data_IF_453306865758
#
_entry.id   IF_453306865758
#
_cell.length_a   1.000
_cell.length_b   1.000
_cell.length_c   1.000
_cell.angle_alpha   90.00
_cell.angle_beta   90.00
_cell.angle_gamma   90.00
#
_symmetry.space_group_name_H-M   'P 1'
#
loop_
_entity.id
_entity.type
_entity.pdbx_description
1 polymer ?
#
# COMPACT_ATOMS: atom_id res chain seq x y z
N UNK A 1 -41.81 -19.75 -38.51
CA UNK A 1 -41.36 -18.85 -38.60
C UNK A 1 -41.36 -18.29 -36.74
N UNK A 2 -42.40 -18.54 -36.55
CA UNK A 2 -42.71 -18.30 -34.92
C UNK A 2 -41.65 -18.58 -34.08
N UNK A 3 -40.44 -19.78 -34.48
CA UNK A 3 -39.07 -20.47 -33.30
C UNK A 3 -38.12 -19.46 -33.83
N UNK A 4 -38.33 -19.09 -35.27
CA UNK A 4 -37.30 -18.16 -35.75
C UNK A 4 -37.15 -17.20 -34.61
N UNK A 5 -38.82 -16.23 -34.66
CA UNK A 5 -38.51 -14.58 -34.47
C UNK A 5 -38.42 -15.00 -33.06
N UNK A 6 -38.84 -16.15 -32.72
CA UNK A 6 -38.50 -16.30 -30.89
C UNK A 6 -37.40 -16.17 -30.26
N UNK A 7 -36.49 -17.04 -31.05
CA UNK A 7 -35.10 -17.28 -31.25
C UNK A 7 -34.09 -16.34 -31.67
N UNK A 8 -34.59 -15.28 -32.10
CA UNK A 8 -33.64 -14.18 -32.40
C UNK A 8 -34.02 -12.82 -31.37
N UNK A 9 -35.14 -13.09 -30.97
CA UNK A 9 -35.52 -11.92 -29.74
C UNK A 9 -34.73 -12.50 -28.48
N UNK A 10 -34.71 -13.49 -28.42
CA UNK A 10 -33.76 -13.94 -27.09
C UNK A 10 -32.13 -14.10 -27.07
N UNK A 11 -32.24 -13.90 -28.00
CA UNK A 11 -30.91 -14.21 -28.78
C UNK A 11 -30.30 -12.40 -28.59
N UNK A 12 -31.26 -11.48 -29.28
CA UNK A 12 -30.98 -9.92 -29.33
C UNK A 12 -30.90 -9.64 -27.65
N UNK A 13 -31.61 -10.01 -26.28
CA UNK A 13 -32.02 -9.49 -25.38
C UNK A 13 -30.91 -9.75 -24.74
N UNK A 14 -30.23 -10.98 -24.94
CA UNK A 14 -29.15 -11.56 -23.95
C UNK A 14 -28.11 -10.68 -24.35
N UNK A 15 -27.69 -10.99 -25.33
CA UNK A 15 -26.97 -9.93 -25.90
C UNK A 15 -26.80 -8.67 -25.46
N UNK A 16 -27.93 -7.60 -25.95
CA UNK A 16 -28.02 -6.30 -24.98
C UNK A 16 -28.07 -6.63 -23.77
N UNK A 17 -28.27 -7.18 -22.79
CA UNK A 17 -27.90 -7.79 -21.57
C UNK A 17 -26.21 -7.95 -21.06
N UNK A 18 -25.62 -8.56 -21.92
CA UNK A 18 -24.17 -8.46 -21.50
C UNK A 18 -23.45 -7.55 -22.07
N UNK A 19 -23.82 -6.83 -22.94
CA UNK A 19 -23.57 -5.32 -23.54
C UNK A 19 -23.28 -4.37 -22.39
N UNK A 20 -24.83 -4.26 -21.40
CA UNK A 20 -24.74 -3.56 -20.65
C UNK A 20 -24.36 -4.13 -19.54
N UNK A 21 -24.23 -5.04 -19.07
CA UNK A 21 -23.28 -5.92 -17.72
C UNK A 21 -21.83 -5.34 -17.94
N UNK A 22 -21.19 -5.51 -19.28
CA UNK A 22 -20.15 -5.32 -19.44
C UNK A 22 -19.87 -3.72 -19.25
N UNK A 23 -20.80 -3.10 -20.07
CA UNK A 23 -20.80 -1.52 -19.66
C UNK A 23 -20.56 -1.11 -18.28
N UNK A 24 -21.69 -1.10 -17.73
CA UNK A 24 -22.00 -1.15 -16.21
C UNK A 24 -20.59 -1.90 -15.25
N UNK A 25 -20.04 -2.73 -15.38
CA UNK A 25 -18.86 -3.41 -14.76
C UNK A 25 -17.80 -2.44 -14.84
N UNK A 26 -17.80 -2.19 -16.26
CA UNK A 26 -16.49 -1.61 -17.00
C UNK A 26 -16.56 0.54 -15.94
N UNK A 27 -17.43 0.84 -15.78
CA UNK A 27 -17.89 1.68 -15.06
C UNK A 27 -18.03 2.34 -13.68
N UNK A 28 -17.96 0.84 -13.05
CA UNK A 28 -18.39 0.33 -11.52
C UNK A 28 -16.75 0.34 -11.03
N UNK A 29 -16.45 -0.70 -11.80
CA UNK A 29 -14.89 -0.75 -11.64
C UNK A 29 -13.58 0.16 -11.72
N UNK A 30 -14.05 0.97 -12.92
CA UNK A 30 -13.35 1.84 -13.37
C UNK A 30 -11.71 1.33 -14.11
N UNK A 31 -11.08 2.15 -14.49
CA UNK A 31 -9.87 2.08 -14.86
C UNK A 31 -8.73 2.24 -13.59
N UNK A 32 -7.65 1.44 -13.22
CA UNK A 32 -6.81 1.63 -12.26
C UNK A 32 -5.63 1.18 -12.85
N UNK A 33 -4.60 2.29 -12.22
CA UNK A 33 -3.21 1.58 -12.58
C UNK A 33 -2.08 1.81 -12.00
N UNK A 34 -1.29 1.84 -11.75
CA UNK A 34 -0.39 1.67 -10.22
C UNK A 34 1.21 2.48 -11.13
N UNK A 35 1.97 3.26 -10.75
CA UNK A 35 3.06 3.49 -11.45
C UNK A 35 4.21 3.15 -10.39
N UNK A 36 5.06 2.63 -10.42
CA UNK A 36 5.90 2.00 -9.71
C UNK A 36 7.43 2.53 -10.64
N UNK A 37 8.48 3.16 -9.43
CA UNK A 37 9.80 3.58 -10.05
C UNK A 37 10.18 1.75 -10.71
N UNK A 38 11.21 2.41 -11.31
CA UNK A 38 12.11 1.62 -12.11
C UNK A 38 13.04 1.14 -12.01
N UNK A 39 13.86 0.29 -11.17
CA UNK A 39 15.07 -0.13 -10.98
C UNK A 39 16.36 -0.16 -12.51
N UNK A 40 17.09 1.08 -11.99
CA UNK A 40 17.91 1.43 -13.22
C UNK A 40 19.47 0.84 -13.33
N UNK A 41 19.72 0.14 -13.97
CA UNK A 41 20.78 -1.25 -14.03
C UNK A 41 21.80 0.40 -15.65
N UNK A 42 23.61 -0.20 -14.59
CA UNK A 42 24.36 0.83 -15.87
C UNK A 42 25.25 -0.83 -16.27
N UNK A 43 25.22 -0.72 -17.31
CA UNK A 43 26.19 -1.87 -17.97
C UNK A 43 27.74 -1.31 -18.29
N UNK A 44 28.60 -1.72 -17.74
CA UNK A 44 30.10 -1.42 -17.97
C UNK A 44 30.60 -2.41 -17.99
N UNK A 45 31.52 -2.29 -19.17
CA UNK A 45 32.51 -3.01 -19.49
C UNK A 45 31.97 -4.83 -19.04
N UNK A 46 30.81 -5.28 -19.14
CA UNK A 46 30.07 -6.51 -18.75
C UNK A 46 30.01 -6.79 -17.49
N UNK A 47 30.06 -5.90 -16.73
CA UNK A 47 29.57 -5.96 -15.35
C UNK A 47 27.76 -5.09 -14.92
N UNK A 48 26.96 -5.44 -14.62
CA UNK A 48 25.89 -5.05 -14.37
C UNK A 48 25.95 -4.40 -12.87
N UNK A 49 25.50 -3.00 -12.79
CA UNK A 49 25.88 -2.44 -11.68
C UNK A 49 23.98 -1.36 -11.67
N UNK A 50 23.72 -1.91 -10.32
CA UNK A 50 22.82 -0.87 -10.04
C UNK A 50 22.87 0.19 -9.74
N UNK A 51 21.91 1.15 -9.88
CA UNK A 51 22.01 2.83 -10.10
C UNK A 51 21.05 3.39 -9.13
N UNK A 52 20.19 2.17 -8.34
CA UNK A 52 19.19 2.15 -7.45
C UNK A 52 17.74 2.36 -8.51
N UNK A 53 16.69 2.38 -7.50
CA UNK A 53 15.32 3.08 -7.68
C UNK A 53 15.08 4.45 -7.74
N UNK A 54 14.54 5.00 -8.51
CA UNK A 54 14.52 6.15 -8.49
C UNK A 54 13.35 6.46 -7.22
N UNK A 55 12.99 7.48 -6.90
CA UNK A 55 11.68 8.24 -6.12
C UNK A 55 11.06 8.57 -6.89
N UNK A 56 9.56 8.35 -6.92
CA UNK A 56 8.43 8.98 -7.19
C UNK A 56 8.73 10.10 -6.55
N UNK A 57 8.91 11.81 -6.80
CA UNK A 57 8.31 12.94 -5.79
C UNK A 57 7.24 13.49 -6.39
N UNK A 58 7.14 14.37 -5.37
CA UNK A 58 5.50 15.14 -5.77
C UNK A 58 5.04 16.30 -7.16
N UNK A 59 6.27 16.19 -7.80
CA UNK A 59 6.42 16.71 -8.61
C UNK A 59 5.64 16.03 -10.10
N UNK A 60 6.55 14.33 -9.72
CA UNK A 60 5.92 13.32 -11.01
C UNK A 60 4.70 12.94 -10.64
N UNK A 61 3.83 13.38 -9.07
CA UNK A 61 2.82 13.04 -8.61
C UNK A 61 1.46 13.89 -9.79
N UNK A 62 2.21 14.90 -9.20
CA UNK A 62 1.55 16.36 -10.41
C UNK A 62 1.04 16.41 -11.75
N UNK A 63 2.49 16.01 -11.82
CA UNK A 63 2.32 15.50 -13.72
C UNK A 63 1.02 14.48 -14.06
N UNK A 64 1.09 13.23 -13.43
CA UNK A 64 0.12 12.49 -13.32
C UNK A 64 -0.96 12.40 -13.17
N UNK A 65 -1.40 13.60 -11.77
CA UNK A 65 -2.90 14.08 -11.88
C UNK A 65 -3.04 14.91 -13.03
N UNK A 66 -1.90 16.14 -13.50
CA UNK A 66 -2.37 16.57 -14.47
C UNK A 66 -2.83 16.35 -15.76
N UNK A 67 -1.97 15.53 -16.29
CA UNK A 67 -1.82 14.41 -17.71
C UNK A 67 -3.42 13.76 -17.49
N UNK A 68 -3.59 12.74 -16.14
CA UNK A 68 -5.24 11.94 -16.19
C UNK A 68 -6.31 13.06 -16.52
N UNK A 69 -6.12 14.40 -15.66
CA UNK A 69 -7.76 15.04 -15.67
C UNK A 69 -8.60 14.68 -15.01
N UNK A 70 -10.07 15.62 -15.98
CA UNK A 70 -10.84 15.27 -15.00
C UNK A 70 -11.11 13.33 -14.80
N UNK A 71 -10.78 12.67 -15.34
CA UNK A 71 -11.24 11.15 -15.19
C UNK A 71 -10.38 10.30 -14.00
N UNK A 72 -9.74 11.38 -13.46
CA UNK A 72 -9.24 10.83 -11.94
C UNK A 72 -10.44 10.96 -11.31
N UNK A 73 -10.50 10.11 -10.74
CA UNK A 73 -11.46 9.51 -9.63
C UNK A 73 -10.66 10.35 -7.85
N UNK A 74 -9.62 9.51 -7.68
CA UNK A 74 -9.19 9.18 -6.68
C UNK A 74 -8.11 8.72 -7.12
N UNK A 75 -6.84 8.75 -6.42
CA UNK A 75 -5.26 8.24 -6.38
C UNK A 75 -4.76 7.75 -4.61
N UNK A 76 -3.94 7.37 -4.87
CA UNK A 76 -3.31 6.94 -3.03
C UNK A 76 -1.88 6.99 -3.55
N UNK A 77 -0.80 7.38 -2.81
CA UNK A 77 0.39 7.16 -2.60
C UNK A 77 0.86 6.09 -1.87
N UNK A 78 1.94 5.18 -2.04
CA UNK A 78 2.49 4.15 -1.11
C UNK A 78 4.13 4.18 -1.03
N UNK A 79 4.46 4.53 0.23
CA UNK A 79 6.10 4.04 0.59
C UNK A 79 6.38 3.70 1.78
N UNK A 80 6.91 2.36 1.66
CA UNK A 80 7.43 1.50 2.57
C UNK A 80 8.99 1.70 3.05
N UNK A 81 8.77 1.41 4.17
CA UNK A 81 9.62 1.36 5.26
C UNK A 81 9.76 0.67 6.23
N UNK A 82 11.05 0.59 7.03
CA UNK A 82 11.18 -0.05 8.33
C UNK A 82 11.02 1.16 9.39
N UNK A 83 10.57 0.81 10.99
CA UNK A 83 10.19 1.00 11.78
C UNK A 83 11.03 0.34 12.91
N UNK A 84 11.54 1.29 13.90
CA UNK A 84 11.50 0.79 15.81
C UNK A 84 10.81 1.63 16.59
N UNK A 85 10.06 1.05 17.29
CA UNK A 85 8.80 1.26 17.85
C UNK A 85 9.82 1.68 19.88
N UNK A 86 9.86 3.13 20.38
CA UNK A 86 10.25 3.03 22.09
C UNK A 86 9.86 1.83 22.81
N UNK A 87 8.80 1.28 23.07
CA UNK A 87 8.02 0.97 23.62
C UNK A 87 7.03 -0.86 23.17
N UNK A 88 7.69 -0.67 21.81
CA UNK A 88 6.58 -1.45 20.82
C UNK A 88 7.42 -2.94 20.37
N UNK A 89 7.14 -4.08 21.02
CA UNK A 89 7.24 -5.37 20.65
C UNK A 89 6.80 -5.81 19.10
N UNK A 90 7.54 -5.77 18.52
CA UNK A 90 6.95 -6.61 17.12
C UNK A 90 6.85 -7.65 16.66
N UNK A 91 6.26 -8.16 15.77
CA UNK A 91 5.73 -9.64 15.79
C UNK A 91 7.14 -10.64 15.77
N UNK A 92 7.19 -11.72 16.42
CA UNK A 92 8.91 -12.12 16.20
C UNK A 92 8.62 -13.07 14.51
N UNK A 93 9.60 -12.77 13.75
CA UNK A 93 9.82 -13.59 12.78
C UNK A 93 10.68 -14.70 12.66
N UNK A 94 10.89 -15.46 11.82
CA UNK A 94 12.20 -16.36 11.57
C UNK A 94 13.47 -15.53 11.73
N UNK A 95 14.27 -15.43 12.43
CA UNK A 95 15.52 -15.02 13.28
C UNK A 95 15.16 -13.83 13.77
N UNK A 96 14.63 -13.71 14.12
CA UNK A 96 13.95 -12.39 15.09
C UNK A 96 14.81 -12.27 16.63
N UNK A 97 15.30 -10.87 16.92
CA UNK A 97 16.28 -10.85 18.38
C UNK A 97 15.82 -9.66 18.58
N UNK A 98 16.40 -8.83 19.71
CA UNK A 98 15.86 -7.70 20.28
C UNK A 98 16.31 -6.58 19.51
N UNK A 99 18.18 -7.06 18.61
CA UNK A 99 18.30 -6.00 17.41
C UNK A 99 17.71 -5.51 16.42
N UNK A 100 16.64 -7.18 15.71
CA UNK A 100 16.28 -6.84 14.63
C UNK A 100 14.61 -6.78 15.27
N UNK A 101 14.18 -5.99 16.70
CA UNK A 101 12.82 -5.63 16.49
C UNK A 101 12.13 -4.41 16.13
N UNK A 102 11.77 -4.68 14.45
CA UNK A 102 11.54 -3.88 13.64
C UNK A 102 10.30 -4.16 12.97
N UNK A 103 9.65 -2.91 12.60
CA UNK A 103 8.01 -3.37 11.92
C UNK A 103 8.64 -2.83 10.45
N UNK A 104 7.77 -3.09 9.54
CA UNK A 104 7.50 -2.59 8.44
C UNK A 104 6.37 -1.89 8.28
N UNK A 105 6.63 -0.57 7.58
CA UNK A 105 5.12 0.58 7.98
C UNK A 105 5.65 1.23 6.64
N UNK A 106 3.78 1.18 5.44
CA UNK A 106 3.97 1.90 4.85
C UNK A 106 3.12 2.92 4.61
N UNK A 107 3.65 4.39 4.48
CA UNK A 107 2.83 5.38 4.08
C UNK A 107 1.86 5.66 2.94
N UNK A 108 0.93 5.96 3.76
CA UNK A 108 -0.32 6.23 2.70
C UNK A 108 -0.93 7.23 2.67
N UNK A 109 -1.96 7.89 1.71
CA UNK A 109 -2.36 9.07 1.50
C UNK A 109 -4.07 8.35 2.26
N UNK A 110 -4.32 7.22 1.13
CA UNK A 110 -5.71 6.86 1.87
C UNK A 110 -5.25 5.40 1.87
N UNK A 111 -5.93 4.67 2.98
CA UNK A 111 -5.57 3.42 3.24
C UNK A 111 -6.71 2.52 2.69
N UNK A 112 -7.99 2.97 2.33
CA UNK A 112 -9.14 2.44 1.44
C UNK A 112 -8.77 1.27 0.25
N UNK A 113 -7.91 3.29 -0.41
CA UNK A 113 -7.16 2.57 -1.81
C UNK A 113 -5.94 2.06 -1.62
N UNK A 114 -5.13 1.08 -0.47
CA UNK A 114 -4.70 0.30 -0.33
C UNK A 114 -4.68 -1.10 -0.77
N UNK A 115 -3.75 -1.27 -1.72
CA UNK A 115 -3.85 -2.80 -3.18
C UNK A 115 -4.68 -4.10 -1.53
N UNK A 116 -4.25 -4.18 -0.49
CA UNK A 116 -4.19 -5.41 0.16
C UNK A 116 -5.77 -5.09 0.52
N UNK A 117 -6.21 -3.70 1.00
CA UNK A 117 -8.05 -3.54 1.20
C UNK A 117 -8.49 -3.30 0.09
N UNK A 118 -8.15 -3.21 -1.31
CA UNK A 118 -9.07 -3.24 -2.58
C UNK A 118 -9.32 -4.81 -2.59
N UNK A 119 -8.11 -6.02 -2.78
CA UNK A 119 -8.15 -7.01 -2.72
C UNK A 119 -8.75 -7.95 -1.80
N UNK A 120 -9.27 -7.37 -0.92
CA UNK A 120 -10.15 -8.13 0.30
C UNK A 120 -9.03 -9.15 1.38
N UNK A 121 -7.79 -8.23 1.01
CA UNK A 121 -6.82 -9.59 1.93
C UNK A 121 -6.89 -8.69 3.19
N UNK A 122 -7.25 -7.55 3.04
CA UNK A 122 -7.16 -6.82 4.59
C UNK A 122 -8.42 -6.41 5.01
N UNK A 123 -9.08 -6.74 6.23
CA UNK A 123 -9.88 -6.13 6.73
C UNK A 123 -9.89 -5.41 7.76
N UNK A 124 -10.84 -3.97 8.00
CA UNK A 124 -10.62 -3.18 8.66
C UNK A 124 -11.62 -4.07 10.29
N UNK A 125 -11.36 -4.48 10.98
CA UNK A 125 -11.58 -5.28 12.78
C UNK A 125 -12.36 -4.20 13.02
N UNK A 126 -11.57 -2.79 13.51
CA UNK A 126 -11.85 -1.92 14.70
C UNK A 126 -11.21 -0.48 13.92
N UNK A 127 -12.04 0.98 13.95
CA UNK A 127 -11.58 2.15 14.00
C UNK A 127 -11.84 2.70 12.67
N UNK A 128 -10.93 3.14 11.78
CA UNK A 128 -11.46 3.88 10.70
C UNK A 128 -10.44 3.53 9.86
N UNK A 129 -10.80 3.87 7.93
CA UNK A 129 -9.36 4.30 7.47
C UNK A 129 -8.50 5.69 7.39
N UNK A 130 -7.50 5.81 7.36
CA UNK A 130 -6.71 6.98 6.93
C UNK A 130 -7.15 7.45 5.79
N UNK A 131 -7.45 8.40 6.21
CA UNK A 131 -7.67 9.60 4.75
C UNK A 131 -6.81 10.76 4.45
N UNK A 132 -6.99 11.55 3.50
CA UNK A 132 -5.81 12.54 3.03
C UNK A 132 -5.90 13.36 3.83
N UNK A 133 -6.49 13.58 4.61
CA UNK A 133 -6.90 14.84 5.88
C UNK A 133 -6.11 14.37 7.35
N UNK A 134 -5.91 13.13 7.64
CA UNK A 134 -5.19 12.16 8.90
C UNK A 134 -3.89 13.09 8.52
N UNK A 135 -3.38 12.85 9.95
CA UNK A 135 -2.13 13.88 10.26
C UNK A 135 -1.62 12.72 11.31
N UNK A 136 -0.56 12.23 11.67
CA UNK A 136 0.16 11.53 12.38
C UNK A 136 -0.53 10.24 13.60
N UNK A 137 -0.97 9.55 11.88
CA UNK A 137 -2.53 8.06 12.26
C UNK A 137 -1.62 6.98 11.70
N UNK A 138 -2.14 5.97 12.00
CA UNK A 138 -1.63 4.57 11.90
C UNK A 138 -2.66 3.79 12.26
N UNK A 139 -2.55 2.98 11.25
CA UNK A 139 -3.08 1.49 11.48
C UNK A 139 -2.26 0.58 11.56
N UNK A 140 -2.44 -0.36 12.39
CA UNK A 140 -1.76 -1.41 13.43
C UNK A 140 -2.50 -2.53 12.75
N UNK A 141 -2.04 -3.82 12.31
CA UNK A 141 -2.33 -5.36 12.67
C UNK A 141 -3.22 -5.65 13.76
N UNK A 142 -4.12 -6.50 14.22
CA UNK A 142 -4.64 -6.84 15.29
C UNK A 142 -3.55 -7.73 16.11
N UNK A 143 -2.67 -8.45 15.61
CA UNK A 143 -2.24 -9.52 16.33
C UNK A 143 -0.78 -8.46 16.94
N UNK A 144 -0.57 -7.23 16.55
CA UNK A 144 0.56 -6.08 16.99
C UNK A 144 -0.42 -5.39 18.38
N UNK A 145 -1.56 -4.72 18.00
CA UNK A 145 -2.19 -4.64 18.94
C UNK A 145 -2.27 -5.43 20.22
N UNK A 146 -2.69 -6.91 20.02
CA UNK A 146 -2.62 -7.73 20.81
C UNK A 146 -1.79 -7.99 21.76
N UNK A 147 -0.59 -8.06 21.34
CA UNK A 147 0.94 -7.97 21.71
C UNK A 147 1.15 -7.02 22.25
N UNK A 148 1.24 -6.00 22.49
CA UNK A 148 1.66 -4.81 23.47
C UNK A 148 0.46 -3.89 24.02
N UNK A 149 -0.70 -4.88 23.98
CA UNK A 149 -2.21 -4.42 25.07
C UNK A 149 -2.58 -2.90 23.80
N UNK A 150 -2.80 -2.88 23.13
CA UNK A 150 -2.79 -1.59 22.55
C UNK A 150 -4.35 -1.20 21.90
N UNK A 151 -4.97 -0.04 21.86
CA UNK A 151 -6.58 0.12 21.32
C UNK A 151 -6.30 1.10 20.12
N UNK A 152 -7.58 1.82 19.41
CA UNK A 152 -7.51 2.96 18.77
C UNK A 152 -7.68 3.59 20.19
N UNK A 153 -7.06 4.66 19.22
CA UNK A 153 -6.85 6.36 20.21
C UNK A 153 -5.44 6.16 21.01
N UNK A 154 -4.48 4.77 21.03
CA UNK A 154 -3.61 5.07 21.71
C UNK A 154 -2.49 5.85 21.36
N UNK A 155 -0.91 6.02 21.76
CA UNK A 155 0.48 6.38 20.77
C UNK A 155 1.39 5.82 21.07
N UNK A 156 1.71 5.63 20.21
CA UNK A 156 3.14 5.00 19.77
C UNK A 156 4.10 5.64 19.28
N UNK A 157 5.55 5.81 19.47
CA UNK A 157 6.05 6.59 19.14
C UNK A 157 7.22 5.17 18.12
N UNK A 158 7.11 5.92 17.07
CA UNK A 158 8.62 5.54 16.06
C UNK A 158 9.31 5.95 15.90
N UNK A 159 10.32 5.27 15.19
CA UNK A 159 11.74 6.12 14.56
C UNK A 159 11.61 5.59 13.26
N UNK A 160 12.39 5.98 12.50
CA UNK A 160 12.74 5.25 11.28
C UNK A 160 13.89 4.29 11.70
N UNK A 161 14.01 3.13 11.18
CA UNK A 161 15.35 2.31 10.88
C UNK A 161 15.27 1.92 9.22
N UNK A 162 16.61 1.24 9.31
CA UNK A 162 16.99 0.68 7.65
C UNK A 162 17.59 -0.80 8.37
N UNK A 163 16.96 -1.55 7.53
CA UNK A 163 17.12 -3.30 7.45
C UNK A 163 18.25 -3.13 6.74
N UNK A 164 19.14 -4.29 7.54
CA UNK A 164 20.65 -4.56 6.55
C UNK A 164 20.49 -5.67 7.56
N UNK A 165 21.76 -6.58 7.02
CA UNK A 165 22.62 -8.02 7.58
C UNK A 165 23.67 -7.57 7.64
N UNK A 166 23.98 -7.81 8.91
CA UNK A 166 25.71 -7.92 9.75
C UNK A 166 25.51 -9.38 9.83
N UNK A 167 26.58 -10.37 8.93
CA UNK A 167 26.97 -11.67 9.40
C UNK A 167 26.02 -12.94 9.03
N UNK A 168 25.26 -12.11 8.49
CA UNK A 168 23.71 -13.19 8.34
C UNK A 168 22.77 -12.59 9.28
N UNK A 169 22.63 -11.75 10.08
CA UNK A 169 21.88 -11.56 11.37
C UNK A 169 21.03 -10.03 10.95
N UNK A 170 19.90 -9.92 10.57
CA UNK A 170 19.57 -8.88 10.19
C UNK A 170 19.54 -8.20 11.84
N UNK A 171 19.85 -6.48 10.84
CA UNK A 171 20.15 -5.10 12.10
C UNK A 171 19.41 -4.57 10.99
N UNK A 172 19.37 -3.06 12.59
CA UNK A 172 19.54 -2.04 12.22
C UNK A 172 20.81 -1.18 11.35
N UNK A 173 20.46 -0.82 10.29
CA UNK A 173 22.11 -0.44 9.81
C UNK A 173 21.71 1.53 10.19
N UNK A 174 20.97 2.16 11.29
CA UNK A 174 21.22 2.99 11.63
C UNK A 174 21.63 3.29 12.72
N UNK A 175 23.23 3.61 12.97
CA UNK A 175 23.12 3.76 14.25
C UNK A 175 23.32 4.83 15.21
N UNK A 176 23.01 6.30 14.58
CA UNK A 176 22.83 7.50 15.13
C UNK A 176 21.04 7.25 15.52
N UNK A 177 20.78 8.09 17.04
CA UNK A 177 19.35 7.98 16.76
C UNK A 177 18.84 9.21 16.29
N UNK A 178 18.00 8.59 15.21
CA UNK A 178 17.01 9.68 14.81
C UNK A 178 16.00 9.95 15.47
N UNK A 179 15.38 11.08 15.50
CA UNK A 179 13.95 11.60 16.14
C UNK A 179 12.67 10.97 16.32
N UNK A 180 12.16 10.41 17.54
CA UNK A 180 11.35 9.74 17.57
C UNK A 180 9.79 10.40 17.10
N UNK A 181 9.04 9.39 16.75
CA UNK A 181 7.67 10.66 15.88
C UNK A 181 6.33 9.78 16.58
N UNK A 182 5.37 10.62 17.46
CA UNK A 182 4.56 10.34 17.95
C UNK A 182 3.33 10.07 17.13
N UNK A 183 2.60 9.19 17.06
CA UNK A 183 1.56 8.71 15.91
C UNK A 183 0.46 7.97 16.78
N UNK A 184 -0.80 8.23 16.62
CA UNK A 184 -2.19 8.05 17.16
C UNK A 184 -2.91 6.92 16.17
N UNK A 185 -2.99 5.36 17.16
CA UNK A 185 -3.81 4.42 16.49
C UNK A 185 -5.61 4.95 16.37
N UNK A 186 -5.70 5.20 14.41
CA UNK A 186 -6.93 5.37 14.22
C UNK A 186 -7.90 4.38 14.06
#
# INVERSE_FOLDING_TARGET
FLLISFSLLTGSSVYLGIQQISKDLRSNIGASFSIRPYEQFDMDNGQVSSKGTPTIDEQSIQRVISAVGKELKCYNTEHSGYVKGEKLTFLAGAGHNEESNMGTVKAVRDSSLCQNFLDEEYELSVGEHIKPEDKDKILISEALAKQNHLSVGDKITLTHAKLGSDKGVYTDLIKEKSAYETVEIK
#
